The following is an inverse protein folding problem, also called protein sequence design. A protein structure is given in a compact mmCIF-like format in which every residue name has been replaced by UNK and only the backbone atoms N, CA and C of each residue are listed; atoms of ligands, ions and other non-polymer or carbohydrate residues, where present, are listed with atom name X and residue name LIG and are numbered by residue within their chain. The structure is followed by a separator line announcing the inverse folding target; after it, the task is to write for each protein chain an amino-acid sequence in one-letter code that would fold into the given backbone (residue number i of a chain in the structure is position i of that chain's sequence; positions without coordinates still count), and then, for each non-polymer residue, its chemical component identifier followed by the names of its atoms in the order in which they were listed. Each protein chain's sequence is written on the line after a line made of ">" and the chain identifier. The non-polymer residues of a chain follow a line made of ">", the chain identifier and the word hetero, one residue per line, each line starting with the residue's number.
data_IF_171546023680
#
_entry.id   IF_171546023680
#
_cell.length_a   1.000
_cell.length_b   1.000
_cell.length_c   1.000
_cell.angle_alpha   90.00
_cell.angle_beta   90.00
_cell.angle_gamma   90.00
#
_symmetry.space_group_name_H-M   'P 1'
#
loop_
_entity.id
_entity.type
_entity.pdbx_description
1 polymer ?
#
# COMPACT_ATOMS: atom_id res chain seq x y z
N UNK A 1 7.29 -6.71 13.03
CA UNK A 1 7.53 -5.02 12.50
C UNK A 1 5.56 -4.64 12.40
N UNK A 2 5.39 -3.66 13.07
CA UNK A 2 3.79 -2.96 13.01
C UNK A 2 3.69 -1.88 12.16
N UNK A 3 2.93 -1.94 11.58
CA UNK A 3 2.44 -0.61 10.49
C UNK A 3 0.73 -0.62 10.37
N UNK A 4 0.57 0.35 9.86
CA UNK A 4 -0.58 1.49 9.73
C UNK A 4 -0.70 1.54 7.83
N UNK A 5 -1.57 0.49 7.72
CA UNK A 5 -1.96 1.25 6.28
C UNK A 5 -3.34 2.06 6.44
N UNK A 6 -3.40 2.77 4.83
CA UNK A 6 -4.79 3.38 4.81
C UNK A 6 -4.98 3.68 3.56
N UNK A 7 -5.81 3.05 3.02
CA UNK A 7 -6.81 2.95 1.82
C UNK A 7 -7.62 3.78 0.96
N UNK A 8 -7.10 5.13 0.43
CA UNK A 8 -7.95 6.45 -0.20
C UNK A 8 -9.03 6.16 -1.70
N UNK A 9 -9.45 6.84 -1.69
CA UNK A 9 -10.99 6.79 -2.99
C UNK A 9 -11.08 5.78 -3.38
N UNK A 10 -10.83 5.43 -4.72
CA UNK A 10 -11.02 4.27 -5.32
C UNK A 10 -10.56 2.97 -4.83
N UNK A 11 -9.22 2.69 -4.20
CA UNK A 11 -9.40 1.53 -3.15
C UNK A 11 -9.49 1.38 -2.09
N UNK A 12 -10.32 2.62 -1.36
CA UNK A 12 -11.13 2.26 -0.24
C UNK A 12 -12.16 1.69 -0.55
N UNK A 13 -12.99 1.61 -1.58
CA UNK A 13 -14.17 1.43 -2.05
C UNK A 13 -13.79 0.02 -2.60
N UNK A 14 -13.28 0.06 -3.10
CA UNK A 14 -12.98 -1.46 -3.59
C UNK A 14 -12.12 -2.38 -2.92
N UNK A 15 -12.13 -2.26 -2.31
CA UNK A 15 -10.60 -3.18 -1.36
C UNK A 15 -11.92 -3.43 -0.27
N UNK A 16 -12.80 -2.17 0.14
CA UNK A 16 -13.63 -2.57 1.74
C UNK A 16 -12.88 -2.08 2.93
N UNK A 17 -11.69 -1.87 2.68
CA UNK A 17 -10.82 -1.55 3.62
C UNK A 17 -10.93 0.30 3.87
N UNK A 18 -10.75 1.09 4.85
CA UNK A 18 -10.22 2.68 4.77
C UNK A 18 -8.88 2.46 5.53
N UNK A 19 -8.98 1.65 6.30
CA UNK A 19 -7.97 2.12 7.34
C UNK A 19 -7.66 -0.03 8.17
N UNK A 20 -5.83 -0.22 8.38
CA UNK A 20 -5.96 -1.34 9.09
C UNK A 20 -4.22 -1.37 9.69
N UNK A 21 -4.11 -1.98 10.50
CA UNK A 21 -3.11 -2.39 11.06
C UNK A 21 -2.54 -3.78 11.17
N UNK A 22 -1.42 -3.80 10.24
CA UNK A 22 -0.71 -5.36 9.62
C UNK A 22 0.84 -5.18 10.09
N UNK A 23 0.75 -6.71 10.69
CA UNK A 23 2.20 -7.04 11.30
C UNK A 23 2.92 -7.91 9.99
N UNK A 24 3.95 -7.43 10.25
CA UNK A 24 5.60 -7.55 9.16
C UNK A 24 6.09 -8.58 9.21
N UNK A 25 6.73 -9.28 9.12
CA UNK A 25 8.21 -10.51 9.36
C UNK A 25 9.20 -9.59 9.34
N UNK A 26 9.68 -9.45 10.41
CA UNK A 26 10.96 -8.13 11.23
C UNK A 26 12.86 -9.42 9.93
N UNK A 27 12.50 -10.20 10.13
CA UNK A 27 13.48 -10.89 9.27
C UNK A 27 13.90 -10.76 7.66
N UNK A 28 13.11 -9.81 7.37
CA UNK A 28 12.72 -9.32 5.62
C UNK A 28 13.14 -7.33 6.38
N UNK A 29 13.93 -6.65 4.48
CA UNK A 29 13.64 -5.42 4.47
C UNK A 29 12.66 -5.65 3.54
N UNK A 30 11.44 -4.47 4.13
CA UNK A 30 10.11 -3.92 3.37
C UNK A 30 10.30 -3.16 2.53
N UNK A 31 9.61 -2.85 1.25
CA UNK A 31 9.34 -2.08 0.55
C UNK A 31 8.03 -1.25 0.16
N UNK A 32 7.69 -0.66 -0.51
CA UNK A 32 6.50 -0.02 -0.67
C UNK A 32 5.85 -1.31 -1.89
N UNK A 33 7.17 -1.62 -2.59
CA UNK A 33 6.70 -2.31 -3.45
C UNK A 33 6.46 -4.26 -3.06
N UNK A 34 7.30 -4.86 -1.96
CA UNK A 34 6.96 -5.93 -1.47
C UNK A 34 5.61 -5.45 -0.68
N UNK A 35 5.21 -4.85 -0.08
CA UNK A 35 4.16 -4.66 0.57
C UNK A 35 2.80 -4.73 -0.31
N UNK A 36 2.86 -4.32 -1.37
CA UNK A 36 2.41 -4.58 -2.69
C UNK A 36 1.80 -5.48 -3.13
N UNK A 37 2.90 -6.54 -3.16
CA UNK A 37 3.34 -8.19 -3.47
C UNK A 37 2.36 -8.71 -2.65
N UNK A 38 2.72 -8.74 -1.00
CA UNK A 38 1.90 -9.26 0.07
C UNK A 38 0.26 -8.92 0.15
N UNK A 39 0.04 -8.17 -0.32
CA UNK A 39 -1.21 -7.74 -0.63
C UNK A 39 -1.99 -8.06 -1.55
N UNK A 40 -1.07 -7.98 -2.89
CA UNK A 40 -2.03 -8.79 -3.69
C UNK A 40 -2.80 -9.89 -3.57
N UNK A 41 -1.68 -10.72 -2.87
CA UNK A 41 -1.98 -11.94 -2.53
C UNK A 41 -3.19 -12.52 -2.12
N UNK A 42 -4.06 -11.33 -1.18
CA UNK A 42 -5.32 -11.88 -0.62
C UNK A 42 -6.40 -11.94 -1.59
N UNK A 43 -6.25 -12.23 -3.11
CA UNK A 43 -6.86 -12.35 -3.95
C UNK A 43 -7.11 -11.77 -5.45
N UNK A 44 -7.83 -11.75 -6.38
CA UNK A 44 -7.77 -11.16 -7.54
C UNK A 44 -7.78 -9.92 -7.73
N UNK A 45 -8.84 -9.11 -6.63
CA UNK A 45 -9.19 -7.68 -6.69
C UNK A 45 -7.86 -6.69 -6.35
N UNK A 46 -7.51 -7.84 -4.91
CA UNK A 46 -6.03 -6.83 -4.30
C UNK A 46 -5.18 -6.56 -5.29
N UNK A 47 -5.15 -7.66 -6.27
CA UNK A 47 -3.74 -8.19 -7.61
C UNK A 47 -4.15 -6.86 -8.20
N UNK A 48 -5.38 -6.35 -9.04
CA UNK A 48 -5.66 -5.86 -10.28
C UNK A 48 -5.96 -4.53 -9.80
N UNK A 49 -5.82 -4.37 -8.31
CA UNK A 49 -5.84 -2.64 -7.54
C UNK A 49 -4.45 -2.25 -7.22
N UNK A 50 -3.89 -3.00 -6.84
CA UNK A 50 -2.30 -2.57 -6.40
C UNK A 50 -1.16 -2.85 -6.99
N UNK A 51 -1.52 -3.96 -8.00
CA UNK A 51 0.03 -4.57 -8.76
C UNK A 51 -0.78 -4.42 -10.57
N UNK A 52 -1.79 -4.19 -10.85
CA UNK A 52 -2.47 -4.09 -12.23
C UNK A 52 -2.47 -2.71 -12.45
N UNK A 53 -3.19 -2.37 -13.43
CA UNK A 53 -2.86 -1.36 -15.10
C UNK A 53 -2.60 -0.20 -13.57
N UNK A 54 -3.64 0.16 -12.79
CA UNK A 54 -3.39 1.08 -12.21
C UNK A 54 -2.47 1.38 -11.02
N UNK A 55 -1.81 2.36 -11.20
CA UNK A 55 -0.56 3.03 -10.99
C UNK A 55 -0.90 3.57 -9.77
N UNK A 56 -0.62 2.68 -8.49
CA UNK A 56 -1.34 3.22 -7.50
C UNK A 56 -0.14 3.86 -6.79
N UNK A 57 -0.47 5.02 -5.93
CA UNK A 57 0.90 5.76 -5.16
C UNK A 57 0.82 5.50 -4.12
N UNK A 58 1.94 5.60 -3.46
CA UNK A 58 1.72 5.68 -1.65
C UNK A 58 2.77 6.57 -1.26
N UNK A 59 2.34 7.00 -0.08
CA UNK A 59 2.98 7.91 1.16
C UNK A 59 3.04 6.97 2.01
N UNK A 60 4.68 7.58 2.79
CA UNK A 60 4.92 6.99 3.91
C UNK A 60 4.99 7.94 4.96
N UNK A 61 4.15 8.40 6.16
CA UNK A 61 4.06 9.54 6.82
C UNK A 61 3.57 10.17 6.43
N UNK A 62 3.33 10.57 5.70
CA UNK A 62 2.00 11.53 4.95
C UNK A 62 3.78 12.39 3.78
N UNK A 63 4.69 11.75 3.44
CA UNK A 63 5.73 12.03 2.47
C UNK A 63 5.17 10.94 1.09
N UNK A 64 5.29 11.51 -0.50
CA UNK A 64 4.99 10.84 -1.63
C UNK A 64 6.38 10.51 -1.49
N UNK A 65 6.52 8.85 -1.83
CA UNK A 65 7.67 7.69 -1.83
C UNK A 65 7.41 7.35 -3.49
N UNK A 66 8.27 6.56 -4.06
CA UNK A 66 8.13 5.49 -4.80
C UNK A 66 8.28 4.21 -3.98
N UNK A 67 7.69 3.24 -5.35
CA UNK A 67 7.86 1.59 -4.71
C UNK A 67 9.13 0.80 -4.02
N UNK A 68 10.45 1.47 -4.10
CA UNK A 68 11.46 1.32 -3.30
C UNK A 68 11.95 1.60 -2.47
N UNK A 69 10.86 2.73 -1.78
CA UNK A 69 11.00 3.19 -0.61
C UNK A 69 11.07 2.11 0.53
N UNK A 70 11.81 2.22 1.43
CA UNK A 70 11.68 1.02 2.63
C UNK A 70 10.83 1.49 3.77
N UNK A 71 10.34 0.72 3.96
CA UNK A 71 9.15 0.29 5.45
C UNK A 71 9.72 0.34 6.23
N UNK A 72 9.51 1.26 7.73
CA UNK A 72 10.10 0.93 9.19
C UNK A 72 8.84 0.60 9.98
N UNK A 73 9.20 0.11 11.11
CA UNK A 73 8.23 -0.29 12.07
C UNK A 73 7.31 0.88 12.61
N UNK A 74 6.46 0.99 12.61
CA UNK A 74 5.42 2.08 13.02
C UNK A 74 5.15 3.03 12.03
N UNK A 75 6.04 3.11 11.10
CA UNK A 75 5.10 3.56 9.42
C UNK A 75 3.21 3.77 9.66
N UNK A 76 3.15 4.74 8.86
CA UNK A 76 2.17 5.20 8.06
C UNK A 76 1.84 4.76 6.62
N UNK A 77 1.21 3.69 5.94
CA UNK A 77 1.67 3.85 4.77
C UNK A 77 0.43 4.05 3.82
N UNK A 78 0.06 5.19 3.46
CA UNK A 78 -1.37 5.60 2.60
C UNK A 78 -0.87 5.18 0.95
N UNK A 79 -1.98 4.23 0.56
CA UNK A 79 -2.27 4.11 -0.73
C UNK A 79 -2.99 4.99 -1.42
N UNK A 80 -2.95 5.62 -2.87
CA UNK A 80 -4.15 5.77 -3.29
C UNK A 80 -3.93 5.63 -4.90
N UNK A 81 -5.32 5.97 -5.64
CA UNK A 81 -4.78 6.17 -7.01
C UNK A 81 -4.15 7.39 -7.97
N UNK A 82 -3.54 7.07 -8.90
CA UNK A 82 -2.59 7.51 -9.18
C UNK A 82 -3.80 8.82 -9.38
N UNK A 83 -2.96 10.51 -9.54
CA UNK A 83 -4.00 11.76 -9.96
C UNK A 83 -3.75 12.00 -11.42
N UNK A 84 -4.76 11.81 -11.90
CA UNK A 84 -4.77 11.60 -13.44
C UNK A 84 -4.73 13.20 -13.89
N UNK A 85 -3.90 13.98 -13.68
CA UNK A 85 -3.77 15.55 -14.34
C UNK A 85 -4.98 15.50 -15.69
N UNK A 86 -5.67 16.09 -15.26
CA UNK A 86 -7.06 16.13 -15.98
C UNK A 86 -6.89 16.81 -16.96
#
# INVERSE_FOLDING_TARGET
>A
MNIKLLYFARLKETLKFSTEDLELAENEQWTVLKLKALLAKRGDTWAQMLMGKLKVRAAINHELVDDNAPIANGDEVAFFPPVTGG
#
